data_IF_534383100897
#
_entry.id   IF_534383100897
#
_cell.length_a   1.000
_cell.length_b   1.000
_cell.length_c   1.000
_cell.angle_alpha   90.00
_cell.angle_beta   90.00
_cell.angle_gamma   90.00
#
_symmetry.space_group_name_H-M   'P 1'
#
loop_
_entity.id
_entity.type
_entity.pdbx_description
1 polymer ?
#
# COMPACT_ATOMS: atom_id res chain seq x y z
N UNK A 1 52.39 31.25 -21.17
CA UNK A 1 53.80 30.18 -21.72
C UNK A 1 54.07 30.12 -20.44
N UNK A 2 54.10 28.50 -20.60
CA UNK A 2 54.35 27.89 -18.72
C UNK A 2 55.77 27.60 -19.23
N UNK A 3 56.11 28.06 -18.11
CA UNK A 3 57.86 27.87 -18.03
C UNK A 3 57.78 26.81 -17.84
N UNK A 4 58.52 26.15 -18.46
CA UNK A 4 59.09 24.20 -18.28
C UNK A 4 60.13 24.46 -17.47
N UNK A 5 60.10 24.15 -16.20
CA UNK A 5 61.22 24.06 -15.34
C UNK A 5 62.09 22.51 -15.65
N UNK A 6 63.20 22.31 -15.42
CA UNK A 6 64.34 21.48 -15.31
C UNK A 6 65.00 21.04 -14.10
N UNK A 7 65.36 20.15 -14.28
CA UNK A 7 66.07 20.05 -12.97
C UNK A 7 67.36 18.78 -13.18
N UNK A 8 68.94 18.91 -13.07
CA UNK A 8 69.61 18.59 -13.67
C UNK A 8 70.40 17.59 -12.82
N UNK A 9 70.21 16.44 -12.71
CA UNK A 9 70.87 15.32 -11.30
C UNK A 9 71.77 14.74 -12.19
N UNK A 10 73.11 14.46 -12.15
CA UNK A 10 74.29 13.27 -12.79
C UNK A 10 73.65 13.16 -14.06
N UNK A 11 73.95 14.52 -14.89
CA UNK A 11 73.84 14.25 -16.68
C UNK A 11 72.52 14.22 -16.77
N UNK A 12 71.61 13.73 -16.07
CA UNK A 12 69.96 13.55 -16.30
C UNK A 12 69.27 14.96 -16.58
N UNK A 13 68.53 15.40 -17.68
CA UNK A 13 67.56 16.58 -17.07
C UNK A 13 65.96 16.14 -17.29
N UNK A 14 65.71 16.43 -16.08
CA UNK A 14 64.11 15.71 -15.55
C UNK A 14 63.19 17.08 -16.41
N UNK A 15 62.38 17.09 -16.79
CA UNK A 15 61.20 18.05 -16.66
C UNK A 15 60.42 17.98 -15.92
N UNK A 16 60.18 18.71 -14.56
CA UNK A 16 59.45 18.85 -13.31
C UNK A 16 58.52 19.27 -14.08
N UNK A 17 58.04 19.72 -15.03
CA UNK A 17 56.33 20.61 -15.37
C UNK A 17 55.66 18.85 -15.77
N UNK A 18 55.85 18.21 -16.48
CA UNK A 18 55.82 17.14 -16.85
C UNK A 18 55.83 15.85 -15.50
N UNK A 19 56.40 16.07 -14.62
CA UNK A 19 56.82 14.92 -13.61
C UNK A 19 55.06 15.80 -12.32
N UNK A 20 55.07 17.02 -12.70
CA UNK A 20 54.13 17.32 -11.49
C UNK A 20 52.58 17.31 -11.85
N UNK A 21 52.75 17.33 -13.43
CA UNK A 21 51.38 17.02 -14.07
C UNK A 21 50.95 15.76 -14.13
N UNK A 22 51.65 14.54 -14.34
CA UNK A 22 51.38 13.55 -13.46
C UNK A 22 51.34 12.73 -12.48
N UNK A 23 51.85 13.22 -11.45
CA UNK A 23 51.62 12.98 -10.13
C UNK A 23 50.21 14.17 -9.66
N UNK A 24 50.10 15.07 -10.28
CA UNK A 24 48.79 15.62 -10.23
C UNK A 24 47.25 15.05 -10.95
N UNK A 25 47.65 14.42 -12.23
CA UNK A 25 46.99 13.43 -12.63
C UNK A 25 46.90 11.83 -11.94
N UNK A 26 47.26 11.53 -11.39
CA UNK A 26 47.66 10.49 -10.27
C UNK A 26 46.40 10.77 -9.09
N UNK A 27 46.93 11.96 -8.44
CA UNK A 27 46.40 12.29 -7.15
C UNK A 27 45.10 12.51 -7.09
N UNK A 28 43.99 13.53 -9.05
CA UNK A 28 43.37 13.45 -9.18
C UNK A 28 42.35 12.17 -8.76
N UNK A 29 43.01 11.38 -9.88
CA UNK A 29 42.51 9.69 -10.16
C UNK A 29 42.13 8.86 -8.95
N UNK A 30 42.95 9.19 -8.16
CA UNK A 30 42.64 8.95 -6.70
C UNK A 30 41.55 9.59 -6.00
N UNK A 31 41.81 10.86 -5.53
CA UNK A 31 40.59 11.45 -5.56
C UNK A 31 39.01 11.33 -6.02
N UNK A 32 38.95 10.82 -7.20
CA UNK A 32 37.87 10.57 -7.76
C UNK A 32 37.57 9.02 -7.52
N UNK A 33 38.02 8.33 -7.38
CA UNK A 33 38.23 7.05 -7.01
C UNK A 33 37.94 7.04 -4.95
N UNK A 34 38.31 8.11 -4.54
CA UNK A 34 38.30 8.00 -3.15
C UNK A 34 36.36 8.51 -2.74
N UNK A 35 36.28 9.14 -3.56
CA UNK A 35 34.98 10.05 -4.02
C UNK A 35 33.59 8.81 -3.97
N UNK A 36 33.94 8.10 -5.09
CA UNK A 36 33.04 7.02 -5.89
C UNK A 36 32.98 5.97 -4.67
N UNK A 37 34.84 5.70 -3.69
CA UNK A 37 34.29 4.74 -2.59
C UNK A 37 33.42 5.16 -2.09
N UNK A 38 33.72 6.38 -0.75
CA UNK A 38 33.18 7.02 0.09
C UNK A 38 31.42 6.82 -0.57
N UNK A 39 30.82 7.51 -1.77
CA UNK A 39 29.51 6.94 -1.97
C UNK A 39 28.95 5.76 -1.92
N UNK A 40 29.63 4.61 -2.02
CA UNK A 40 29.48 3.46 -2.24
C UNK A 40 29.64 2.85 -0.87
N UNK A 41 29.87 3.51 0.13
CA UNK A 41 29.89 3.37 0.85
C UNK A 41 28.73 3.16 1.54
N UNK A 42 28.48 4.89 1.40
CA UNK A 42 26.83 5.72 2.38
C UNK A 42 25.96 4.89 1.63
N UNK A 43 26.00 4.68 0.57
CA UNK A 43 25.14 3.88 -0.35
C UNK A 43 24.60 2.36 0.42
N UNK A 44 25.82 2.00 1.19
CA UNK A 44 26.22 0.38 1.87
C UNK A 44 25.61 0.72 3.03
N UNK A 45 25.48 1.67 3.81
CA UNK A 45 24.96 1.63 4.90
C UNK A 45 23.84 1.86 5.27
N UNK A 46 23.39 0.10 5.31
CA UNK A 46 22.18 0.54 5.52
C UNK A 46 22.01 0.42 7.08
N UNK A 47 21.86 2.43 6.91
CA UNK A 47 21.29 3.02 8.51
C UNK A 47 20.55 1.61 9.77
N UNK A 48 20.97 1.31 10.46
CA UNK A 48 19.80 1.31 11.44
C UNK A 48 18.94 1.80 11.64
N UNK A 49 17.42 1.29 11.31
CA UNK A 49 15.69 2.12 11.39
C UNK A 49 15.81 2.38 12.89
N UNK A 50 15.83 4.06 12.59
CA UNK A 50 15.93 4.75 13.61
C UNK A 50 14.47 4.92 14.09
N UNK A 51 14.11 4.36 15.45
CA UNK A 51 13.24 4.23 16.06
C UNK A 51 13.52 4.97 17.23
N UNK A 52 12.70 5.57 18.02
CA UNK A 52 12.96 5.76 19.43
C UNK A 52 11.92 5.03 20.78
N UNK A 53 11.91 5.20 21.77
CA UNK A 53 11.20 4.38 23.03
C UNK A 53 9.69 5.32 22.94
N UNK A 54 8.72 4.13 23.50
CA UNK A 54 7.68 5.06 23.82
C UNK A 54 7.57 5.06 24.93
N UNK A 55 6.79 6.33 25.56
CA UNK A 55 6.29 6.69 26.58
C UNK A 55 5.62 5.68 27.25
N UNK A 56 4.70 5.02 27.05
CA UNK A 56 4.21 3.84 27.71
C UNK A 56 3.86 2.97 27.21
N UNK A 57 4.86 1.62 27.65
CA UNK A 57 5.13 0.42 26.30
C UNK A 57 4.11 -0.59 26.91
N UNK A 58 3.72 -0.84 27.74
CA UNK A 58 2.63 -1.35 28.58
C UNK A 58 1.13 -1.10 28.16
N UNK A 59 1.17 -1.20 26.87
CA UNK A 59 -0.90 -1.22 26.31
C UNK A 59 -1.53 -2.38 26.34
N UNK A 60 -2.45 -2.47 26.85
CA UNK A 60 -3.43 -4.40 26.91
C UNK A 60 -3.63 -3.82 25.57
N UNK A 61 -3.40 -4.98 24.69
CA UNK A 61 -3.73 -5.51 23.22
C UNK A 61 -5.04 -5.50 23.43
N UNK A 62 -5.74 -5.53 24.36
CA UNK A 62 -7.66 -5.86 24.26
C UNK A 62 -7.89 -4.12 23.89
N UNK A 63 -7.43 -3.57 25.16
CA UNK A 63 -8.39 -2.12 24.61
C UNK A 63 -8.05 -1.90 23.00
N UNK A 64 -7.05 -1.86 22.70
CA UNK A 64 -6.43 -1.98 21.18
C UNK A 64 -7.48 -2.57 20.44
N UNK A 65 -8.35 -3.84 20.33
CA UNK A 65 -9.17 -4.69 20.01
C UNK A 65 -10.40 -3.64 20.11
N UNK A 66 -10.62 -3.23 21.30
CA UNK A 66 -11.98 -2.27 21.44
C UNK A 66 -12.00 -1.11 21.01
N UNK A 67 -10.63 -0.56 20.87
CA UNK A 67 -10.73 0.83 19.84
C UNK A 67 -11.06 -0.09 18.11
N UNK A 68 -10.71 -0.95 18.33
CA UNK A 68 -10.84 -1.48 16.41
C UNK A 68 -12.42 -1.50 16.19
N UNK A 69 -12.85 -2.42 17.15
CA UNK A 69 -14.37 -3.04 17.21
C UNK A 69 -15.12 -1.85 17.34
N UNK A 70 -14.82 -0.84 17.87
CA UNK A 70 -15.27 0.94 17.96
C UNK A 70 -15.92 1.22 16.42
N UNK A 71 -14.61 0.94 16.35
CA UNK A 71 -14.20 1.57 15.04
C UNK A 71 -15.12 1.12 13.54
N UNK A 72 -14.77 -0.13 13.80
CA UNK A 72 -16.08 -0.96 12.67
C UNK A 72 -17.14 -0.64 12.87
N UNK A 73 -17.86 -0.80 14.27
CA UNK A 73 -18.96 -0.51 14.82
C UNK A 73 -19.60 0.90 14.29
N UNK A 74 -19.18 2.32 13.99
CA UNK A 74 -18.70 3.28 13.45
C UNK A 74 -19.44 3.19 12.59
N UNK A 75 -18.30 2.70 11.86
CA UNK A 75 -18.43 2.26 10.54
C UNK A 75 -19.52 1.92 9.35
N UNK A 76 -19.81 0.38 10.43
CA UNK A 76 -21.48 0.01 9.99
C UNK A 76 -22.26 0.50 9.93
N UNK A 77 -22.72 1.65 10.44
CA UNK A 77 -23.61 2.51 10.71
C UNK A 77 -24.29 2.74 9.32
N UNK A 78 -25.34 2.40 8.82
CA UNK A 78 -25.55 2.55 7.32
C UNK A 78 -25.94 3.75 6.99
N UNK A 79 -26.92 4.95 7.94
CA UNK A 79 -27.58 5.84 7.99
C UNK A 79 -26.25 6.59 7.68
N UNK A 80 -25.55 7.22 8.70
CA UNK A 80 -23.97 8.06 8.94
C UNK A 80 -23.48 7.75 7.53
N UNK A 81 -23.15 6.19 7.35
CA UNK A 81 -22.44 6.11 6.04
C UNK A 81 -22.88 6.57 4.68
N UNK A 82 -24.30 6.65 4.35
CA UNK A 82 -25.07 7.01 3.71
C UNK A 82 -24.95 8.53 3.40
N UNK A 83 -25.01 9.24 4.75
CA UNK A 83 -25.10 11.05 4.68
C UNK A 83 -23.49 11.41 4.62
N UNK A 84 -22.57 10.72 4.99
CA UNK A 84 -21.35 11.40 5.11
C UNK A 84 -20.58 11.07 3.58
N UNK A 85 -20.91 9.86 3.16
CA UNK A 85 -20.53 8.81 1.96
C UNK A 85 -19.61 8.23 2.05
N UNK A 86 -18.91 6.77 1.81
CA UNK A 86 -18.26 5.66 2.19
C UNK A 86 -16.83 6.32 2.26
N UNK A 87 -16.35 6.80 0.94
CA UNK A 87 -14.78 7.27 1.56
C UNK A 87 -14.40 8.30 2.37
N UNK A 88 -15.39 9.16 2.50
CA UNK A 88 -15.10 9.90 3.33
C UNK A 88 -15.26 9.64 4.82
N UNK A 89 -16.26 9.07 5.21
CA UNK A 89 -16.37 8.00 6.94
C UNK A 89 -15.22 7.44 6.86
N UNK A 90 -14.89 6.39 5.99
CA UNK A 90 -13.84 5.59 6.05
C UNK A 90 -12.67 6.28 6.58
N UNK A 91 -11.94 7.45 5.53
CA UNK A 91 -10.98 7.74 5.76
C UNK A 91 -11.42 8.74 7.02
N UNK A 92 -12.10 9.18 7.58
CA UNK A 92 -12.08 9.95 9.05
C UNK A 92 -12.17 9.14 10.43
N UNK A 93 -12.76 7.74 9.90
CA UNK A 93 -12.56 6.39 10.98
C UNK A 93 -11.18 5.98 11.11
N UNK A 94 -10.70 6.16 9.85
CA UNK A 94 -9.24 5.51 10.00
C UNK A 94 -8.25 6.34 10.69
N UNK A 95 -8.58 7.56 10.88
CA UNK A 95 -7.47 8.89 10.71
C UNK A 95 -8.13 9.14 12.83
N UNK A 96 -9.14 8.99 13.15
CA UNK A 96 -9.59 9.25 14.56
C UNK A 96 -8.92 7.76 15.20
N UNK A 97 -9.05 6.56 14.77
CA UNK A 97 -8.53 5.03 15.05
C UNK A 97 -7.31 5.48 15.25
N UNK A 98 -6.18 6.07 14.38
CA UNK A 98 -4.96 5.71 14.44
C UNK A 98 -4.71 7.06 15.70
N UNK A 99 -5.48 8.20 15.75
CA UNK A 99 -5.05 9.22 16.41
C UNK A 99 -5.06 8.62 17.90
N UNK A 100 -6.41 7.77 18.19
CA UNK A 100 -6.90 7.21 19.64
C UNK A 100 -5.72 5.99 19.88
N UNK A 101 -5.07 5.39 18.90
CA UNK A 101 -4.07 4.36 19.03
C UNK A 101 -3.25 5.44 19.75
N UNK A 102 -2.25 6.01 18.75
CA UNK A 102 -1.30 6.89 19.02
C UNK A 102 -0.96 7.59 20.53
N UNK A 103 -2.62 8.00 21.02
CA UNK A 103 -2.73 8.61 22.28
C UNK A 103 -2.49 7.80 23.48
N UNK A 104 -2.85 6.42 23.48
CA UNK A 104 -1.97 5.17 24.27
C UNK A 104 -0.64 5.50 24.34
N UNK A 105 0.14 5.68 23.21
CA UNK A 105 1.29 5.44 23.87
C UNK A 105 2.25 6.95 23.50
N UNK A 106 1.39 7.87 23.80
CA UNK A 106 2.47 8.96 23.65
C UNK A 106 1.29 9.97 24.29
N UNK A 107 0.67 9.90 25.85
CA UNK A 107 -0.67 10.49 26.25
C UNK A 107 0.02 12.29 26.60
N UNK A 108 1.50 12.36 26.84
CA UNK A 108 2.09 13.58 27.01
C UNK A 108 1.74 14.34 26.34
N UNK A 109 2.14 13.78 25.03
CA UNK A 109 2.52 14.47 23.45
C UNK A 109 0.99 15.20 23.61
N UNK A 110 1.50 16.35 22.87
CA UNK A 110 0.70 17.12 21.98
C UNK A 110 -0.03 16.89 20.64
N UNK A 111 0.97 16.02 19.78
CA UNK A 111 0.41 15.67 18.44
C UNK A 111 0.72 14.85 18.53
N UNK A 112 0.13 13.30 19.67
CA UNK A 112 0.64 12.05 19.07
C UNK A 112 0.88 11.22 18.10
N UNK A 113 0.10 11.63 17.22
CA UNK A 113 -0.13 10.98 15.68
C UNK A 113 1.57 11.12 14.86
N UNK A 114 1.92 12.25 15.50
CA UNK A 114 3.08 12.76 14.79
C UNK A 114 4.15 12.01 15.41
N UNK A 115 4.45 11.66 16.13
CA UNK A 115 5.54 11.18 16.94
C UNK A 115 6.37 10.17 16.30
N UNK A 116 5.87 9.54 15.28
CA UNK A 116 6.63 8.74 14.68
C UNK A 116 7.44 9.18 13.73
N UNK A 117 8.51 9.05 13.43
CA UNK A 117 10.18 9.08 13.00
C UNK A 117 9.04 8.80 11.07
N UNK A 118 9.92 9.52 10.67
CA UNK A 118 9.74 9.35 8.94
C UNK A 118 10.19 7.76 8.49
N UNK A 119 10.91 7.17 8.71
CA UNK A 119 10.83 5.81 8.97
C UNK A 119 9.72 4.62 9.26
N UNK A 120 9.51 5.03 10.68
CA UNK A 120 7.99 4.33 10.77
C UNK A 120 7.29 4.82 10.41
N UNK A 121 6.95 6.01 9.98
CA UNK A 121 5.42 6.30 8.88
C UNK A 121 5.56 5.83 7.66
N UNK A 122 7.18 5.39 7.28
CA UNK A 122 7.03 4.76 5.64
C UNK A 122 7.14 3.62 6.01
N UNK A 123 7.39 2.30 7.20
CA UNK A 123 6.64 1.30 7.73
C UNK A 123 5.94 1.13 7.58
N UNK A 124 4.87 1.63 8.29
CA UNK A 124 3.37 1.94 8.64
C UNK A 124 2.48 1.61 7.38
N UNK A 125 3.18 2.54 6.60
CA UNK A 125 2.68 2.79 4.89
C UNK A 125 2.35 1.62 4.19
N UNK A 126 3.79 1.04 4.01
CA UNK A 126 4.57 0.21 3.51
C UNK A 126 3.59 -1.71 4.45
N UNK A 127 3.60 -1.82 5.35
CA UNK A 127 3.01 -2.64 6.24
C UNK A 127 1.18 -2.79 5.65
N UNK A 128 0.44 -1.22 5.67
CA UNK A 128 -0.70 -1.33 5.38
C UNK A 128 -0.82 -1.52 3.80
N UNK A 129 -0.18 -1.31 2.88
CA UNK A 129 -0.17 -1.60 1.81
C UNK A 129 0.35 -2.97 1.28
N UNK A 130 1.16 -3.27 2.14
CA UNK A 130 1.05 -4.97 1.61
C UNK A 130 -0.22 -5.95 2.05
N UNK A 131 -0.77 -5.30 3.47
CA UNK A 131 -2.02 -6.03 3.84
C UNK A 131 -3.07 -5.66 3.02
N UNK A 132 -3.09 -4.43 2.83
CA UNK A 132 -4.40 -4.15 1.73
C UNK A 132 -4.19 -4.83 0.10
N UNK A 133 -2.86 -5.05 -0.16
CA UNK A 133 -2.66 -5.90 -1.45
C UNK A 133 -2.92 -7.05 -1.04
N UNK A 134 -2.98 -8.52 0.03
CA UNK A 134 -3.20 -9.29 0.08
C UNK A 134 -4.77 -9.45 0.33
N UNK A 135 -5.85 -8.61 0.76
CA UNK A 135 -7.06 -8.36 0.54
C UNK A 135 -6.96 -8.65 -0.93
N UNK A 136 -6.65 -7.67 -2.02
CA UNK A 136 -7.16 -7.86 -3.37
C UNK A 136 -6.66 -8.74 -3.92
N UNK A 137 -5.80 -10.24 -3.23
CA UNK A 137 -5.29 -11.50 -3.81
C UNK A 137 -6.63 -12.01 -3.71
N UNK A 138 -7.87 -12.12 -3.01
CA UNK A 138 -8.98 -12.78 -2.87
C UNK A 138 -9.86 -13.03 -4.14
N UNK A 139 -10.01 -13.50 -4.66
CA UNK A 139 -10.65 -14.22 -5.64
C UNK A 139 -11.35 -13.08 -6.72
N UNK A 140 -12.56 -12.68 -6.04
CA UNK A 140 -13.37 -11.39 -6.60
C UNK A 140 -12.45 -10.23 -7.01
N UNK A 141 -11.71 -10.36 -5.70
CA UNK A 141 -11.02 -8.51 -5.56
C UNK A 141 -10.50 -8.39 -6.93
N UNK A 142 -9.56 -9.40 -6.99
CA UNK A 142 -8.39 -9.70 -8.28
C UNK A 142 -9.14 -9.44 -9.73
N UNK A 143 -10.21 -9.32 -9.75
CA UNK A 143 -11.00 -9.09 -11.08
C UNK A 143 -10.80 -7.54 -11.33
N UNK A 144 -11.16 -6.50 -9.75
CA UNK A 144 -10.61 -5.33 -9.85
C UNK A 144 -9.35 -4.85 -10.46
N UNK A 145 -8.52 -5.30 -9.96
CA UNK A 145 -7.01 -4.81 -9.69
C UNK A 145 -7.04 -4.43 -11.54
N UNK A 146 -7.02 -4.73 -12.42
CA UNK A 146 -6.68 -4.19 -13.96
C UNK A 146 -7.69 -3.23 -13.86
N UNK A 147 -8.84 -2.82 -13.20
CA UNK A 147 -9.35 -1.53 -13.57
C UNK A 147 -8.60 -0.39 -13.34
N UNK A 148 -8.77 0.79 -13.91
CA UNK A 148 -8.67 2.26 -14.01
C UNK A 148 -9.75 2.69 -13.06
N UNK A 149 -9.28 3.61 -12.02
CA UNK A 149 -10.11 4.44 -11.46
C UNK A 149 -11.06 4.79 -12.63
N UNK A 150 -10.69 5.59 -13.62
CA UNK A 150 -11.89 5.71 -14.33
C UNK A 150 -13.00 5.05 -14.62
N UNK A 151 -12.32 3.61 -14.85
CA UNK A 151 -13.85 2.63 -15.56
C UNK A 151 -14.48 2.36 -14.46
N UNK A 152 -13.98 2.10 -12.79
CA UNK A 152 -14.34 2.04 -11.52
C UNK A 152 -15.64 3.28 -11.72
N UNK A 153 -15.73 4.45 -11.59
CA UNK A 153 -16.30 5.41 -11.93
C UNK A 153 -17.14 6.08 -12.87
N UNK A 154 -16.85 4.76 -14.18
CA UNK A 154 -17.78 4.49 -15.43
C UNK A 154 -18.62 3.83 -15.13
N UNK A 155 -18.68 2.43 -14.38
CA UNK A 155 -19.42 1.62 -13.89
C UNK A 155 -20.72 2.12 -13.59
N UNK A 156 -19.75 3.00 -12.74
CA UNK A 156 -21.19 3.45 -11.66
C UNK A 156 -22.59 4.16 -12.57
N UNK A 157 -21.72 4.71 -13.77
CA UNK A 157 -22.93 5.66 -14.47
C UNK A 157 -23.48 4.80 -15.26
N UNK A 158 -23.57 3.77 -15.63
CA UNK A 158 -23.55 2.98 -16.81
C UNK A 158 -24.22 2.12 -16.77
N UNK A 159 -25.61 2.02 -16.45
CA UNK A 159 -26.89 1.45 -16.76
C UNK A 159 -26.92 0.10 -17.95
N UNK A 160 -26.35 0.80 -19.39
CA UNK A 160 -26.45 0.24 -19.99
C UNK A 160 -25.20 0.00 -20.91
N UNK A 161 -24.29 -0.34 -21.00
CA UNK A 161 -22.97 -0.71 -21.16
C UNK A 161 -22.93 -2.30 -22.40
N UNK A 162 -24.19 -2.95 -21.87
CA UNK A 162 -24.26 -4.14 -22.61
C UNK A 162 -25.02 -4.32 -24.23
N UNK A 163 -25.72 -3.33 -23.31
CA UNK A 163 -26.89 -2.96 -24.96
C UNK A 163 -26.51 -2.06 -26.06
N UNK A 164 -25.04 -1.15 -25.50
CA UNK A 164 -24.35 -0.61 -26.63
C UNK A 164 -23.16 -0.57 -27.22
N UNK A 165 -22.85 -1.88 -26.18
CA UNK A 165 -20.92 -2.29 -27.07
C UNK A 165 -21.58 -3.16 -28.45
N UNK A 166 -20.77 -2.71 -29.57
CA UNK A 166 -20.70 -3.25 -30.70
C UNK A 166 -20.82 -5.28 -30.14
N UNK A 167 -19.93 -5.31 -29.31
CA UNK A 167 -20.27 -7.08 -28.86
C UNK A 167 -21.97 -7.41 -28.59
N UNK A 168 -22.82 -7.12 -27.76
CA UNK A 168 -24.38 -7.11 -27.37
C UNK A 168 -24.60 -6.93 -28.42
N UNK A 169 -24.22 -6.13 -29.91
CA UNK A 169 -25.39 -6.46 -31.10
C UNK A 169 -24.61 -7.26 -31.78
N UNK A 170 -23.36 -7.76 -31.78
CA UNK A 170 -22.98 -9.54 -32.37
C UNK A 170 -23.43 -10.54 -31.51
N UNK A 171 -23.94 -10.32 -30.16
CA UNK A 171 -24.35 -11.49 -29.59
C UNK A 171 -25.91 -11.75 -30.01
N UNK A 172 -26.62 -10.75 -30.70
CA UNK A 172 -27.91 -10.74 -30.85
C UNK A 172 -27.86 -11.79 -32.41
N UNK A 173 -27.06 -11.48 -33.23
CA UNK A 173 -27.30 -12.01 -34.89
C UNK A 173 -26.87 -13.69 -34.49
N UNK A 174 -25.82 -14.12 -33.73
CA UNK A 174 -25.64 -15.36 -33.93
C UNK A 174 -25.51 -16.56 -32.02
N UNK A 175 -27.00 -16.88 -32.72
CA UNK A 175 -27.14 -17.69 -31.58
C UNK A 175 -26.60 -19.60 -31.13
N UNK A 176 -25.58 -20.03 -32.15
CA UNK A 176 -24.98 -21.37 -31.61
C UNK A 176 -23.71 -21.69 -31.48
N UNK A 177 -22.66 -20.61 -31.80
CA UNK A 177 -21.35 -21.19 -31.86
C UNK A 177 -20.75 -20.21 -30.74
N UNK A 178 -21.54 -19.24 -30.57
CA UNK A 178 -20.87 -18.06 -29.50
C UNK A 178 -20.81 -18.10 -28.24
N UNK A 179 -21.74 -19.46 -27.71
CA UNK A 179 -21.74 -19.73 -26.43
C UNK A 179 -20.76 -20.10 -25.57
N UNK A 180 -20.49 -20.55 -26.37
CA UNK A 180 -18.45 -21.61 -25.17
C UNK A 180 -17.99 -20.46 -25.16
N UNK A 181 -17.65 -19.31 -26.73
CA UNK A 181 -16.42 -18.26 -26.51
C UNK A 181 -16.95 -17.16 -25.79
N UNK A 182 -18.44 -16.98 -25.61
CA UNK A 182 -18.89 -15.56 -24.58
C UNK A 182 -18.35 -16.20 -23.60
N UNK A 183 -19.28 -17.21 -23.05
CA UNK A 183 -18.66 -18.23 -21.73
C UNK A 183 -17.27 -18.12 -20.88
N UNK A 184 -16.47 -18.20 -21.67
CA UNK A 184 -15.17 -17.72 -21.50
C UNK A 184 -14.98 -16.27 -21.12
N UNK A 185 -15.38 -15.44 -22.44
CA UNK A 185 -15.19 -14.23 -22.16
C UNK A 185 -15.92 -13.26 -21.15
N UNK A 186 -16.88 -13.64 -20.41
CA UNK A 186 -17.54 -13.34 -19.90
C UNK A 186 -17.15 -13.81 -18.14
N UNK A 187 -16.27 -14.87 -17.87
CA UNK A 187 -15.76 -15.12 -17.04
C UNK A 187 -14.70 -14.14 -16.59
N UNK A 188 -14.08 -13.73 -17.61
CA UNK A 188 -13.15 -12.95 -17.42
C UNK A 188 -13.13 -11.03 -17.62
N UNK A 189 -14.63 -10.60 -17.83
CA UNK A 189 -14.76 -9.32 -18.38
C UNK A 189 -15.57 -8.41 -16.43
N UNK A 190 -14.60 -8.18 -15.95
CA UNK A 190 -14.95 -7.05 -14.80
C UNK A 190 -16.58 -6.46 -14.95
N UNK A 191 -16.79 -5.86 -16.34
CA UNK A 191 -18.09 -5.36 -16.56
C UNK A 191 -20.04 -6.02 -15.91
N UNK A 192 -19.44 -7.37 -16.56
CA UNK A 192 -20.31 -8.57 -16.67
C UNK A 192 -20.68 -8.83 -14.89
N UNK A 193 -19.78 -8.96 -14.31
CA UNK A 193 -19.63 -9.43 -12.88
C UNK A 193 -19.99 -8.45 -12.11
N UNK A 194 -19.52 -6.53 -12.19
CA UNK A 194 -20.15 -5.64 -11.99
C UNK A 194 -21.74 -5.62 -12.00
N UNK A 195 -21.93 -5.73 -12.96
CA UNK A 195 -23.69 -5.86 -13.29
C UNK A 195 -24.24 -6.94 -12.29
N UNK A 196 -23.91 -8.57 -12.68
CA UNK A 196 -24.22 -9.48 -11.64
C UNK A 196 -24.27 -9.24 -9.86
N UNK A 197 -23.25 -8.95 -9.53
CA UNK A 197 -23.50 -9.02 -8.20
C UNK A 197 -23.74 -7.22 -7.92
N UNK A 198 -23.93 -6.14 -8.41
CA UNK A 198 -24.76 -4.91 -8.34
C UNK A 198 -26.21 -5.11 -7.92
N UNK A 199 -26.92 -5.91 -9.07
CA UNK A 199 -28.37 -6.35 -9.15
C UNK A 199 -28.87 -7.20 -8.29
N UNK A 200 -27.40 -7.62 -7.60
CA UNK A 200 -28.16 -8.40 -6.17
C UNK A 200 -27.77 -7.76 -4.76
N UNK A 201 -27.79 -6.55 -4.51
CA UNK A 201 -27.50 -6.03 -3.48
C UNK A 201 -26.22 -6.62 -2.68
N UNK A 202 -25.42 -7.52 -3.23
CA UNK A 202 -24.19 -8.22 -2.89
C UNK A 202 -23.46 -7.45 -2.48
N UNK A 203 -23.07 -6.20 -3.83
CA UNK A 203 -21.82 -5.54 -3.80
C UNK A 203 -21.98 -4.21 -2.31
N UNK A 204 -22.84 -4.21 -1.91
CA UNK A 204 -23.22 -3.25 -0.90
C UNK A 204 -22.22 -3.77 0.39
N UNK A 205 -22.76 -5.41 0.41
CA UNK A 205 -22.44 -6.06 1.70
C UNK A 205 -20.77 -5.80 1.49
N UNK A 206 -20.50 -6.47 0.14
CA UNK A 206 -18.77 -6.35 0.12
C UNK A 206 -18.23 -5.20 0.53
N UNK A 207 -18.76 -3.74 -0.44
CA UNK A 207 -18.10 -2.55 0.08
C UNK A 207 -17.80 -2.33 1.83
N UNK A 208 -19.33 -2.98 2.29
CA UNK A 208 -18.62 -2.57 3.36
C UNK A 208 -17.66 -3.95 4.81
N UNK A 209 -17.78 -4.84 4.04
CA UNK A 209 -17.07 -5.31 4.38
C UNK A 209 -15.63 -5.27 4.43
N UNK A 210 -15.36 -4.60 3.17
CA UNK A 210 -14.03 -4.27 2.61
C UNK A 210 -13.41 -2.69 3.54
N UNK A 211 -14.48 -2.22 3.64
CA UNK A 211 -14.20 -1.24 4.73
C UNK A 211 -13.91 -1.41 6.01
N UNK A 212 -14.42 -2.60 6.97
CA UNK A 212 -14.37 -3.30 8.16
C UNK A 212 -12.77 -3.96 8.11
N UNK A 213 -12.68 -4.70 7.29
CA UNK A 213 -11.10 -5.16 6.95
C UNK A 213 -9.57 -3.71 6.68
N UNK A 214 -10.22 -3.00 6.49
CA UNK A 214 -9.03 -1.69 6.28
C UNK A 214 -8.86 -0.80 7.41
N UNK A 215 -10.30 -0.45 8.26
CA UNK A 215 -10.21 -0.21 9.61
C UNK A 215 -9.54 -1.58 10.34
N UNK A 216 -9.53 -2.32 10.21
CA UNK A 216 -8.99 -3.55 11.22
C UNK A 216 -7.19 -3.60 10.83
N UNK A 217 -6.94 -3.18 9.33
CA UNK A 217 -5.56 -3.27 9.22
C UNK A 217 -5.41 -2.32 9.84
N UNK A 218 -5.56 -1.41 9.10
CA UNK A 218 -5.31 -0.07 9.62
C UNK A 218 -4.72 0.32 11.65
N UNK A 219 -5.49 -0.21 12.55
CA UNK A 219 -5.53 -0.46 14.07
C UNK A 219 -4.38 -1.40 13.72
N UNK A 220 -4.77 -2.48 13.54
CA UNK A 220 -3.12 -3.35 13.51
C UNK A 220 -1.71 -3.05 13.38
N UNK A 221 -1.70 -2.34 12.45
CA UNK A 221 -0.40 -2.24 11.76
C UNK A 221 -0.51 -0.83 12.45
N UNK A 222 -0.73 0.73 13.06
CA UNK A 222 -1.24 1.62 13.68
C UNK A 222 -0.07 0.80 14.92
N UNK A 223 -0.91 -0.15 15.84
CA UNK A 223 -0.59 -0.55 17.12
C UNK A 223 0.76 -0.74 17.04
N UNK A 224 1.02 -2.19 16.12
CA UNK A 224 2.62 -2.36 15.95
C UNK A 224 3.51 -1.83 15.49
N UNK A 225 3.61 -0.90 15.11
CA UNK A 225 4.34 0.56 14.89
C UNK A 225 4.51 1.45 16.29
N UNK A 226 3.15 1.71 16.18
CA UNK A 226 3.25 2.43 17.91
C UNK A 226 4.34 1.60 18.83
N UNK A 227 3.89 0.66 19.29
CA UNK A 227 4.05 -0.34 20.22
C UNK A 227 5.89 -0.93 19.96
N UNK A 228 6.50 -0.20 18.98
CA UNK A 228 7.79 -0.71 18.64
C UNK A 228 7.82 -2.11 18.26
N UNK A 229 6.88 -3.36 18.02
CA UNK A 229 7.12 -4.71 18.54
C UNK A 229 7.37 -4.97 16.68
N UNK A 230 6.70 -4.03 15.97
CA UNK A 230 6.80 -4.90 14.72
C UNK A 230 8.78 -4.83 14.03
N UNK A 231 9.30 -3.97 15.05
CA UNK A 231 11.07 -4.51 14.44
C UNK A 231 11.42 -4.95 15.74
N UNK A 232 11.25 -5.72 16.37
CA UNK A 232 11.57 -6.99 17.78
C UNK A 232 10.88 -8.29 17.02
N UNK A 233 10.22 -8.86 16.61
CA UNK A 233 9.37 -10.18 16.56
C UNK A 233 7.86 -9.74 15.42
N UNK A 234 7.54 -10.27 14.70
CA UNK A 234 6.33 -10.42 13.88
C UNK A 234 4.94 -11.07 14.56
N UNK A 235 4.47 -10.72 15.17
CA UNK A 235 3.20 -11.37 15.91
C UNK A 235 1.72 -10.24 14.97
N UNK A 236 0.99 -11.49 14.67
CA UNK A 236 -0.04 -10.78 14.32
C UNK A 236 -1.48 -10.71 15.31
N UNK A 237 -1.76 -9.59 15.52
CA UNK A 237 -2.87 -9.68 16.32
C UNK A 237 -4.14 -9.95 15.84
N UNK A 238 -4.29 -10.94 16.04
CA UNK A 238 -5.88 -11.76 16.20
C UNK A 238 -7.45 -10.85 16.40
N UNK A 239 -7.44 -10.29 15.25
CA UNK A 239 -8.47 -9.05 15.20
C UNK A 239 -9.65 -9.42 14.42
N UNK A 240 -10.03 -11.04 14.28
CA UNK A 240 -11.04 -11.16 14.04
C UNK A 240 -11.12 -10.90 12.53
N UNK A 241 -10.00 -10.54 11.91
CA UNK A 241 -10.26 -10.60 10.26
C UNK A 241 -9.88 -11.32 9.49
N UNK A 242 -9.41 -12.59 9.58
CA UNK A 242 -9.42 -14.41 9.22
C UNK A 242 -10.89 -14.71 8.86
N UNK A 243 -11.66 -14.06 9.99
CA UNK A 243 -13.45 -14.56 9.63
C UNK A 243 -14.09 -13.49 8.93
N UNK A 244 -13.68 -12.09 8.57
CA UNK A 244 -14.39 -11.21 7.63
C UNK A 244 -13.32 -11.71 6.39
N UNK A 245 -12.56 -12.08 6.17
CA UNK A 245 -11.71 -12.75 5.17
C UNK A 245 -12.68 -13.76 4.55
N UNK A 246 -12.67 -14.70 5.75
CA UNK A 246 -13.60 -16.12 5.00
C UNK A 246 -15.47 -15.30 4.66
N UNK A 247 -15.72 -14.70 5.33
CA UNK A 247 -17.25 -14.10 5.35
C UNK A 247 -17.46 -13.06 3.75
N UNK A 248 -16.39 -12.41 3.19
CA UNK A 248 -16.43 -11.78 2.06
C UNK A 248 -16.54 -12.73 1.17
N UNK A 249 -15.37 -13.75 1.12
CA UNK A 249 -15.39 -14.78 0.28
C UNK A 249 -17.08 -15.68 0.00
N UNK A 250 -17.47 -16.60 1.16
CA UNK A 250 -18.82 -17.01 1.07
C UNK A 250 -20.02 -15.83 0.48
N UNK A 251 -19.82 -14.71 1.07
CA UNK A 251 -21.25 -13.94 0.58
C UNK A 251 -20.96 -13.50 -1.17
N UNK A 252 -19.67 -13.27 -1.64
CA UNK A 252 -19.45 -13.53 -2.45
C UNK A 252 -19.79 -14.84 -3.60
N UNK A 253 -19.23 -16.15 -3.16
CA UNK A 253 -20.07 -17.14 -4.04
C UNK A 253 -21.37 -17.55 -3.44
N UNK A 254 -22.51 -17.19 -2.68
CA UNK A 254 -23.57 -17.56 -2.21
C UNK A 254 -24.50 -15.99 -3.70
N UNK A 255 -23.59 -15.02 -3.23
CA UNK A 255 -24.41 -14.27 -4.41
C UNK A 255 -24.40 -14.33 -5.66
N UNK A 256 -22.98 -15.12 -6.31
CA UNK A 256 -22.96 -15.88 -7.68
C UNK A 256 -23.73 -16.81 -8.19
N UNK A 257 -24.27 -17.47 -6.78
CA UNK A 257 -24.40 -18.60 -7.12
C UNK A 257 -26.19 -19.18 -7.10
N UNK A 258 -27.05 -18.04 -6.52
CA UNK A 258 -28.28 -17.59 -6.14
C UNK A 258 -29.32 -17.76 -7.64
N UNK A 259 -28.40 -18.15 -8.94
CA UNK A 259 -29.23 -18.09 -9.90
C UNK A 259 -28.86 -19.54 -10.99
N UNK A 260 -28.95 -20.35 -10.40
CA UNK A 260 -29.21 -21.93 -10.84
C UNK A 260 -29.94 -22.35 -10.18
#
# INVERSE_FOLDING_TARGET
>A
MIKMLFLKIAGIEINLTILISFFSGILMGMLIIALLYLFSVIKGLKQPFKHHDVQEEDIDEEEIKWLIKDAQNQFNNKTERELEGYGTMLLRINKDLARDIATKFYPKSKYPFLELTIDEGLALIGYIEKRVDELFEAKFLKMFRGLTIRRIVELKDTKDVIENTKLGKTAKKYNKVTSAIFATLNAVNPVYWFKKVVVNNVMNMVMVKIGLVIIGITGEETYKIYSKKVFNEERSIDSNLEDIYQEINQNIVEGLNEEK
#
